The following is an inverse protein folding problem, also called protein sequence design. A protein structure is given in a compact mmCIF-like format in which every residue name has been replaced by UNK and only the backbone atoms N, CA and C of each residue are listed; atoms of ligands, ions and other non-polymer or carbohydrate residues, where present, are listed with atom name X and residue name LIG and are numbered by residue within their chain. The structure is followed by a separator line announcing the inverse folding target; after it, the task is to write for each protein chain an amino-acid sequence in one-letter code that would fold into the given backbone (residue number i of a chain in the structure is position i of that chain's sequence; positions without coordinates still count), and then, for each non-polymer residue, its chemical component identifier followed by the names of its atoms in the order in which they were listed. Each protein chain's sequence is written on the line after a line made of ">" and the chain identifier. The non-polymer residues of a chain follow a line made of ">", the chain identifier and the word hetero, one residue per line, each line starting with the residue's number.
data_IF_350594738806
#
_entry.id   IF_350594738806
#
_cell.length_a   1.000
_cell.length_b   1.000
_cell.length_c   1.000
_cell.angle_alpha   90.00
_cell.angle_beta   90.00
_cell.angle_gamma   90.00
#
_symmetry.space_group_name_H-M   'P 1'
#
loop_
_entity.id
_entity.type
_entity.pdbx_description
1 polymer ?
#
# COMPACT_ATOMS: atom_id res chain seq x y z
N UNK A 1 61.09 -63.40 48.48
CA UNK A 1 60.51 -62.76 47.71
C UNK A 1 60.81 -61.20 47.38
N UNK A 2 61.51 -61.03 46.47
CA UNK A 2 62.37 -59.61 45.73
C UNK A 2 61.59 -58.42 46.17
N UNK A 3 61.89 -57.38 46.60
CA UNK A 3 63.02 -56.55 46.52
C UNK A 3 63.04 -55.03 47.16
N UNK A 4 63.65 -54.32 48.11
CA UNK A 4 65.12 -52.85 47.60
C UNK A 4 63.33 -51.97 48.01
N UNK A 5 63.83 -51.07 49.22
CA UNK A 5 64.45 -49.85 49.39
C UNK A 5 64.47 -49.04 49.13
N UNK A 6 64.50 -47.90 50.03
CA UNK A 6 64.24 -46.61 50.22
C UNK A 6 64.62 -45.35 49.88
N UNK A 7 64.04 -44.23 49.70
CA UNK A 7 64.37 -42.89 49.43
C UNK A 7 63.92 -41.92 50.14
N UNK A 8 64.38 -41.27 51.54
CA UNK A 8 64.32 -39.79 51.72
C UNK A 8 65.05 -39.01 50.71
N UNK A 9 64.59 -37.51 50.62
CA UNK A 9 65.09 -36.46 51.44
C UNK A 9 65.90 -35.17 49.72
N UNK A 10 65.14 -34.31 49.86
CA UNK A 10 66.23 -32.89 50.13
C UNK A 10 66.43 -32.29 48.82
N UNK A 11 64.95 -31.18 48.92
CA UNK A 11 65.58 -29.93 48.65
C UNK A 11 66.49 -29.30 47.01
N UNK A 12 66.44 -27.85 47.18
CA UNK A 12 66.49 -26.77 46.72
C UNK A 12 66.88 -26.76 44.74
N UNK A 13 65.68 -25.62 44.46
CA UNK A 13 65.95 -24.45 43.52
C UNK A 13 66.35 -24.71 41.91
N UNK A 14 66.13 -24.22 40.93
CA UNK A 14 65.32 -22.99 40.96
C UNK A 14 64.88 -22.53 39.38
N UNK A 15 63.55 -21.71 39.29
CA UNK A 15 63.32 -20.60 38.31
C UNK A 15 64.11 -20.81 37.23
N UNK A 16 63.59 -21.12 36.38
CA UNK A 16 63.71 -20.21 35.06
C UNK A 16 62.50 -20.87 34.01
N UNK A 17 61.40 -19.59 33.62
CA UNK A 17 61.03 -19.25 32.78
C UNK A 17 60.07 -20.19 31.76
N UNK A 18 58.54 -20.39 31.73
CA UNK A 18 58.26 -20.99 30.87
C UNK A 18 58.11 -19.66 30.36
N UNK A 19 57.95 -20.11 29.08
CA UNK A 19 56.74 -19.35 27.51
C UNK A 19 58.15 -19.62 26.34
N UNK A 20 57.60 -20.79 25.49
CA UNK A 20 57.54 -21.30 24.17
C UNK A 20 57.03 -22.54 23.88
N UNK A 21 56.28 -23.45 24.93
CA UNK A 21 55.35 -24.92 24.82
C UNK A 21 53.43 -23.77 24.72
N UNK A 22 53.52 -22.84 24.18
CA UNK A 22 51.88 -22.94 24.01
C UNK A 22 51.85 -22.29 22.85
N UNK A 23 52.31 -22.56 21.34
CA UNK A 23 52.51 -22.24 19.99
C UNK A 23 51.94 -22.96 18.97
N UNK A 24 52.08 -24.47 19.59
CA UNK A 24 51.90 -25.34 18.87
C UNK A 24 50.67 -26.24 18.59
N UNK A 25 50.17 -25.92 19.19
CA UNK A 25 48.55 -26.43 19.82
C UNK A 25 47.68 -24.82 19.55
N UNK A 26 47.67 -24.16 19.12
CA UNK A 26 46.62 -23.32 19.00
C UNK A 26 46.36 -22.90 17.28
N UNK A 27 47.15 -23.99 16.71
CA UNK A 27 46.61 -23.90 15.25
C UNK A 27 45.98 -24.70 14.42
N UNK A 28 45.71 -25.96 15.46
CA UNK A 28 44.69 -26.68 15.34
C UNK A 28 43.42 -26.56 15.41
N UNK A 29 42.60 -25.70 15.39
CA UNK A 29 41.89 -25.06 16.52
C UNK A 29 41.27 -23.94 15.19
N UNK A 30 41.97 -23.21 14.84
CA UNK A 30 40.86 -22.14 14.13
C UNK A 30 40.51 -22.31 12.88
N UNK A 31 40.40 -23.10 12.09
CA UNK A 31 39.90 -24.31 10.77
C UNK A 31 38.73 -24.37 10.69
N UNK A 32 38.38 -24.36 11.85
CA UNK A 32 37.02 -25.35 11.67
C UNK A 32 35.86 -24.73 11.97
N UNK A 33 35.45 -23.02 12.37
CA UNK A 33 34.87 -21.62 12.57
C UNK A 33 34.17 -20.77 12.04
N UNK A 34 34.88 -20.50 10.41
CA UNK A 34 34.27 -19.64 9.98
C UNK A 34 34.13 -20.15 8.69
N UNK A 35 32.90 -21.21 8.41
CA UNK A 35 32.42 -21.50 7.61
C UNK A 35 31.27 -20.47 7.93
N UNK A 36 31.85 -19.05 7.65
CA UNK A 36 30.64 -18.18 7.32
C UNK A 36 29.76 -18.45 6.40
N UNK A 37 28.21 -19.27 6.33
CA UNK A 37 27.36 -19.38 5.86
C UNK A 37 26.92 -18.01 5.36
N UNK A 38 27.72 -17.17 3.78
CA UNK A 38 27.61 -16.59 2.87
C UNK A 38 25.92 -16.76 3.15
N UNK A 39 24.95 -16.80 3.52
CA UNK A 39 23.37 -16.75 3.09
C UNK A 39 23.97 -15.34 1.77
N UNK A 40 23.31 -16.33 0.57
CA UNK A 40 23.12 -15.13 -0.26
C UNK A 40 22.12 -13.98 0.29
N UNK A 41 22.82 -12.62 0.04
CA UNK A 41 21.80 -12.07 0.12
C UNK A 41 20.66 -11.81 -0.67
N UNK A 42 19.26 -12.61 -0.66
CA UNK A 42 18.59 -12.86 -1.43
C UNK A 42 17.70 -11.73 -1.50
N UNK A 43 18.57 -10.70 -2.96
CA UNK A 43 17.91 -9.56 -3.35
C UNK A 43 16.48 -10.02 -4.19
N UNK A 44 15.55 -10.16 -3.77
CA UNK A 44 14.09 -10.01 -4.65
C UNK A 44 14.39 -8.96 -6.19
N UNK A 45 14.96 -10.29 -7.21
CA UNK A 45 15.15 -9.88 -8.49
C UNK A 45 14.00 -9.93 -9.33
N UNK A 46 14.06 -8.94 -10.00
CA UNK A 46 12.90 -9.13 -11.35
C UNK A 46 12.65 -10.52 -11.42
N UNK A 47 11.60 -11.02 -11.74
CA UNK A 47 11.51 -12.31 -12.78
C UNK A 47 11.99 -12.58 -14.15
N UNK A 48 12.31 -13.56 -14.57
CA UNK A 48 12.45 -14.04 -15.57
C UNK A 48 11.01 -13.22 -16.81
N UNK A 49 11.04 -12.36 -17.45
CA UNK A 49 10.51 -12.32 -18.73
C UNK A 49 9.24 -13.26 -18.99
N UNK A 50 9.65 -14.33 -19.26
CA UNK A 50 9.02 -15.82 -19.28
C UNK A 50 8.28 -15.86 -18.59
N UNK A 51 8.64 -15.84 -16.99
CA UNK A 51 7.31 -15.99 -15.97
C UNK A 51 6.57 -14.71 -15.78
N UNK A 52 7.15 -13.59 -16.23
CA UNK A 52 6.06 -12.20 -16.15
C UNK A 52 4.75 -12.17 -17.06
N UNK A 53 5.24 -12.74 -18.71
CA UNK A 53 4.60 -13.08 -19.56
C UNK A 53 3.22 -13.85 -19.65
N UNK A 54 3.83 -14.93 -19.02
CA UNK A 54 3.00 -16.13 -18.19
C UNK A 54 1.72 -15.42 -17.12
N UNK A 55 2.37 -15.02 -15.88
CA UNK A 55 1.64 -14.25 -14.85
C UNK A 55 0.20 -13.19 -15.47
N UNK A 56 1.34 -12.49 -16.13
CA UNK A 56 0.32 -11.52 -16.95
C UNK A 56 -0.72 -12.24 -17.75
N UNK A 57 -0.65 -13.02 -18.44
CA UNK A 57 -1.44 -13.63 -19.27
C UNK A 57 -2.70 -14.77 -18.61
N UNK A 58 -2.02 -15.62 -17.55
CA UNK A 58 -2.81 -16.08 -16.97
C UNK A 58 -4.02 -14.22 -16.08
N UNK A 59 -3.55 -13.34 -15.38
CA UNK A 59 -4.36 -12.30 -14.90
C UNK A 59 -5.15 -11.36 -16.15
N UNK A 60 -4.60 -11.53 -17.16
CA UNK A 60 -5.50 -11.05 -18.47
C UNK A 60 -6.70 -12.03 -18.64
N UNK A 61 -6.39 -13.13 -18.80
CA UNK A 61 -7.65 -14.21 -19.19
C UNK A 61 -8.32 -14.34 -17.82
N UNK A 62 -8.07 -14.17 -16.08
CA UNK A 62 -8.82 -13.96 -15.10
C UNK A 62 -9.96 -12.65 -15.66
N UNK A 63 -9.13 -11.68 -15.51
CA UNK A 63 -10.53 -10.37 -15.69
C UNK A 63 -11.10 -9.92 -16.83
N UNK A 64 -10.45 -10.41 -18.26
CA UNK A 64 -11.67 -10.77 -19.43
C UNK A 64 -12.78 -11.96 -18.73
N UNK A 65 -12.40 -12.76 -18.13
CA UNK A 65 -13.14 -13.63 -17.53
C UNK A 65 -14.87 -13.07 -16.96
N UNK A 66 -14.38 -11.54 -16.17
CA UNK A 66 -15.31 -10.81 -15.61
C UNK A 66 -16.73 -10.67 -16.32
N UNK A 67 -16.59 -9.68 -17.34
CA UNK A 67 -17.65 -9.29 -17.97
C UNK A 67 -18.65 -9.87 -18.87
N UNK A 68 -17.89 -11.93 -18.97
CA UNK A 68 -18.83 -12.97 -19.71
C UNK A 68 -18.94 -13.71 -18.64
N UNK A 69 -18.81 -13.44 -17.62
CA UNK A 69 -19.29 -14.65 -16.49
C UNK A 69 -18.78 -15.56 -16.37
N UNK A 70 -18.13 -15.86 -16.99
CA UNK A 70 -16.79 -16.91 -17.51
C UNK A 70 -16.21 -17.57 -16.06
N UNK A 71 -16.78 -18.35 -15.48
CA UNK A 71 -16.51 -19.13 -14.34
C UNK A 71 -15.61 -20.21 -14.44
N UNK A 72 -15.66 -20.80 -15.56
CA UNK A 72 -14.46 -22.29 -15.89
C UNK A 72 -13.22 -21.38 -15.85
N UNK A 73 -12.68 -20.41 -16.67
CA UNK A 73 -11.49 -19.55 -16.26
C UNK A 73 -10.83 -19.28 -14.53
N UNK A 74 -12.33 -18.90 -13.93
CA UNK A 74 -11.56 -18.26 -12.46
C UNK A 74 -11.37 -19.95 -11.76
N UNK A 75 -12.70 -21.01 -12.17
CA UNK A 75 -12.37 -22.56 -11.32
C UNK A 75 -10.88 -22.73 -11.62
N UNK A 76 -10.21 -22.46 -12.58
CA UNK A 76 -8.75 -23.04 -13.24
C UNK A 76 -7.60 -21.98 -12.94
N UNK A 77 -8.18 -21.04 -12.87
CA UNK A 77 -6.75 -20.13 -12.51
C UNK A 77 -6.34 -19.91 -10.90
N UNK A 78 -7.46 -19.83 -10.34
CA UNK A 78 -7.59 -20.11 -8.65
C UNK A 78 -7.14 -21.49 -7.92
N UNK A 79 -6.08 -20.94 -6.98
CA UNK A 79 -5.99 -22.10 -5.92
C UNK A 79 -7.44 -22.32 -5.11
N UNK A 80 -7.45 -23.31 -4.57
CA UNK A 80 -8.69 -24.22 -3.49
C UNK A 80 -8.42 -23.19 -2.07
N UNK A 81 -7.47 -22.79 -1.96
CA UNK A 81 -7.39 -21.68 -0.50
C UNK A 81 -7.82 -20.32 -1.01
N UNK A 82 -7.63 -19.97 -2.28
CA UNK A 82 -7.67 -18.32 -2.69
C UNK A 82 -8.29 -17.68 -1.96
N UNK A 83 -7.33 -16.11 -1.42
CA UNK A 83 -8.63 -15.32 -1.04
C UNK A 83 -8.33 -13.85 -2.06
N UNK A 84 -9.61 -13.50 -2.56
CA UNK A 84 -9.59 -11.70 -3.17
C UNK A 84 -10.04 -10.96 -2.20
N UNK A 85 -9.24 -9.59 -1.91
CA UNK A 85 -10.10 -8.72 -1.38
C UNK A 85 -10.35 -7.54 -2.24
N UNK A 86 -11.41 -6.90 -2.61
CA UNK A 86 -12.43 -6.05 -3.38
C UNK A 86 -11.52 -4.58 -3.06
N UNK A 87 -11.77 -3.64 -4.02
CA UNK A 87 -11.33 -2.48 -4.05
C UNK A 87 -12.58 -1.31 -2.58
N UNK A 88 -13.51 -2.58 -2.35
CA UNK A 88 -14.21 -2.20 -1.06
C UNK A 88 -13.84 -2.95 0.43
N UNK A 89 -13.07 -3.69 0.28
CA UNK A 89 -12.23 -4.04 1.30
C UNK A 89 -12.85 -5.78 1.89
N UNK A 90 -14.25 -6.38 0.59
CA UNK A 90 -14.84 -7.27 0.67
C UNK A 90 -14.17 -8.77 0.70
N UNK A 91 -13.78 -9.72 1.57
CA UNK A 91 -13.34 -10.78 1.26
C UNK A 91 -14.00 -12.00 0.51
N UNK A 92 -13.24 -12.55 -0.44
CA UNK A 92 -14.19 -13.46 -1.23
C UNK A 92 -13.03 -14.62 -1.43
N UNK A 93 -13.85 -16.36 -0.80
CA UNK A 93 -12.47 -16.99 -1.31
C UNK A 93 -13.29 -17.75 -2.78
N UNK A 94 -12.17 -18.90 -3.29
CA UNK A 94 -12.68 -19.44 -4.42
C UNK A 94 -14.25 -19.64 -5.16
N UNK A 95 -14.82 -20.25 -3.99
CA UNK A 95 -16.26 -20.60 -4.09
C UNK A 95 -17.07 -19.66 -3.96
N UNK A 96 -16.76 -18.71 -3.45
CA UNK A 96 -17.79 -17.50 -3.33
C UNK A 96 -17.86 -16.71 -4.88
N UNK A 97 -16.05 -16.77 -4.81
CA UNK A 97 -16.21 -15.08 -5.74
C UNK A 97 -16.17 -16.10 -7.46
N UNK A 98 -15.56 -17.73 -7.65
CA UNK A 98 -16.45 -18.66 -8.92
C UNK A 98 -18.43 -18.14 -9.14
N UNK A 99 -19.09 -18.58 -7.88
CA UNK A 99 -20.57 -18.23 -7.56
C UNK A 99 -20.77 -16.95 -8.15
N UNK A 100 -20.12 -15.72 -7.72
CA UNK A 100 -20.87 -14.45 -8.06
C UNK A 100 -20.68 -14.07 -9.68
N UNK A 101 -20.25 -14.65 -10.50
CA UNK A 101 -19.24 -14.12 -12.17
C UNK A 101 -20.83 -14.60 -12.32
N UNK A 102 -21.12 -13.84 -13.15
CA UNK A 102 -22.27 -13.87 -13.95
C UNK A 102 -22.01 -13.20 -15.03
N UNK A 103 -22.31 -13.03 -16.66
CA UNK A 103 -22.14 -12.14 -17.52
C UNK A 103 -22.78 -10.25 -17.19
N UNK A 104 -22.16 -9.46 -17.74
CA UNK A 104 -22.63 -8.06 -17.39
C UNK A 104 -24.19 -7.83 -17.62
N UNK A 105 -25.46 -7.50 -17.35
CA UNK A 105 -26.48 -6.97 -17.58
C UNK A 105 -26.74 -5.77 -18.91
N UNK A 106 -27.62 -6.16 -19.95
CA UNK A 106 -27.95 -5.21 -20.80
C UNK A 106 -27.48 -4.00 -20.57
N UNK A 107 -26.70 -2.88 -21.03
CA UNK A 107 -26.61 -1.80 -20.94
C UNK A 107 -25.20 -1.21 -20.47
N UNK A 108 -24.76 -2.25 -19.39
CA UNK A 108 -23.18 -2.28 -19.10
C UNK A 108 -22.33 -3.14 -19.63
N UNK A 109 -20.74 -2.83 -19.99
CA UNK A 109 -19.88 -3.51 -20.72
C UNK A 109 -18.38 -3.10 -20.05
N UNK A 110 -18.00 -3.67 -20.66
CA UNK A 110 -16.42 -3.37 -19.68
C UNK A 110 -15.42 -3.98 -20.36
N UNK A 111 -13.91 -3.44 -19.97
CA UNK A 111 -12.92 -4.08 -20.31
C UNK A 111 -11.52 -3.79 -19.51
N UNK A 112 -10.65 -4.66 -18.82
CA UNK A 112 -9.34 -4.43 -18.18
C UNK A 112 -7.80 -4.55 -18.51
N UNK A 113 -7.62 -3.77 -19.18
CA UNK A 113 -6.21 -3.37 -19.59
C UNK A 113 -4.91 -3.61 -18.75
N UNK A 114 -4.01 -4.91 -19.16
CA UNK A 114 -2.78 -4.77 -17.42
C UNK A 114 -1.93 -4.07 -17.99
N UNK A 115 -1.98 -2.95 -17.18
CA UNK A 115 -0.45 -2.37 -17.20
C UNK A 115 0.69 -1.86 -16.51
N UNK A 116 1.89 -1.99 -16.56
CA UNK A 116 3.01 -1.57 -15.98
C UNK A 116 3.61 -2.80 -15.18
N UNK A 117 3.35 -4.55 -15.37
CA UNK A 117 3.52 -5.03 -14.65
C UNK A 117 5.07 -5.34 -14.07
N UNK A 118 4.97 -5.72 -13.08
CA UNK A 118 6.54 -6.03 -12.42
C UNK A 118 6.23 -7.38 -11.45
N UNK A 119 7.17 -8.37 -11.40
CA UNK A 119 7.05 -9.55 -11.14
C UNK A 119 8.16 -9.73 -9.73
N UNK A 120 8.13 -10.41 -8.92
CA UNK A 120 8.96 -10.90 -7.79
C UNK A 120 8.62 -12.47 -7.76
N UNK A 121 10.00 -13.24 -8.01
CA UNK A 121 9.62 -14.88 -7.54
C UNK A 121 10.81 -15.23 -6.25
N UNK A 122 9.64 -16.07 -5.92
CA UNK A 122 10.51 -16.43 -4.35
C UNK A 122 9.91 -17.77 -4.71
N UNK A 123 10.99 -18.68 -5.29
CA UNK A 123 11.00 -20.55 -5.91
C UNK A 123 9.41 -20.81 -6.57
N UNK A 124 8.73 -21.34 -5.51
CA UNK A 124 7.24 -21.66 -5.95
C UNK A 124 6.63 -20.45 -5.85
N UNK A 125 6.63 -19.58 -5.66
CA UNK A 125 5.70 -18.44 -5.04
C UNK A 125 6.02 -17.02 -6.06
N UNK A 126 5.34 -16.50 -6.45
CA UNK A 126 5.84 -15.45 -7.30
C UNK A 126 4.56 -14.11 -6.90
N UNK A 127 5.18 -13.07 -6.93
CA UNK A 127 4.04 -11.73 -6.60
C UNK A 127 3.93 -10.47 -8.26
N UNK A 128 3.21 -10.60 -8.75
CA UNK A 128 2.82 -9.67 -9.63
C UNK A 128 1.82 -8.17 -9.16
N UNK A 129 2.70 -7.20 -9.11
CA UNK A 129 2.28 -5.83 -9.11
C UNK A 129 1.98 -5.35 -10.46
N UNK A 130 0.88 -5.00 -10.69
CA UNK A 130 0.38 -4.46 -12.09
C UNK A 130 -0.67 -3.76 -12.20
N UNK A 131 -0.67 -2.47 -12.78
CA UNK A 131 -2.27 -1.58 -12.94
C UNK A 131 -3.28 -2.26 -13.65
N UNK A 132 -4.36 -2.17 -12.97
CA UNK A 132 -5.82 -2.60 -13.70
C UNK A 132 -5.96 -0.94 -14.18
N UNK A 133 -6.17 -0.82 -15.46
CA UNK A 133 -6.89 0.26 -16.19
C UNK A 133 -8.48 -0.25 -16.99
N UNK A 134 -9.28 0.15 -16.18
CA UNK A 134 -10.62 -0.08 -16.21
C UNK A 134 -11.31 0.73 -16.93
N UNK A 135 -11.92 0.36 -18.36
CA UNK A 135 -12.84 0.87 -19.05
C UNK A 135 -14.43 0.10 -18.89
N UNK A 136 -15.27 1.21 -18.56
CA UNK A 136 -16.79 0.97 -18.27
C UNK A 136 -17.45 2.30 -19.09
N UNK A 137 -18.34 0.92 -19.44
CA UNK A 137 -19.93 1.57 -20.07
C UNK A 137 -21.13 1.34 -19.38
N UNK A 138 -21.46 2.33 -18.92
CA UNK A 138 -22.59 2.56 -17.98
C UNK A 138 -23.87 3.31 -18.72
N UNK A 139 -24.48 2.23 -19.30
CA UNK A 139 -25.87 3.30 -20.25
C UNK A 139 -25.17 3.83 -21.36
N UNK A 140 -24.14 3.78 -21.85
CA UNK A 140 -23.42 5.09 -22.19
C UNK A 140 -22.45 5.35 -22.37
N UNK A 141 -22.78 5.93 -21.03
CA UNK A 141 -21.66 7.23 -20.05
C UNK A 141 -19.94 5.88 -20.33
N UNK A 142 -19.10 6.96 -20.28
CA UNK A 142 -17.92 6.21 -20.35
C UNK A 142 -16.86 6.19 -19.30
N UNK A 143 -16.88 5.65 -17.87
CA UNK A 143 -15.96 5.58 -16.84
C UNK A 143 -14.62 4.98 -17.42
N UNK A 144 -13.71 5.51 -16.69
CA UNK A 144 -12.22 5.04 -16.59
C UNK A 144 -11.48 5.18 -15.03
N UNK A 145 -11.58 3.67 -14.63
CA UNK A 145 -11.18 3.53 -13.53
C UNK A 145 -9.53 3.04 -13.38
N UNK A 146 -8.79 3.29 -12.41
CA UNK A 146 -7.35 2.53 -12.38
C UNK A 146 -7.48 2.06 -10.89
N UNK A 147 -6.51 1.10 -11.34
CA UNK A 147 -6.39 0.34 -9.84
C UNK A 147 -4.96 -0.21 -9.28
N UNK A 148 -4.11 -0.12 -8.06
CA UNK A 148 -3.00 -1.05 -8.41
C UNK A 148 -3.60 -2.50 -7.63
N UNK A 149 -2.77 -3.33 -8.14
CA UNK A 149 -3.29 -4.23 -7.73
C UNK A 149 -2.15 -5.38 -7.59
N UNK A 150 -2.27 -6.13 -6.47
CA UNK A 150 -0.55 -6.89 -5.85
C UNK A 150 -1.46 -8.55 -6.01
N UNK A 151 -0.90 -9.24 -6.79
CA UNK A 151 -1.35 -10.19 -6.92
C UNK A 151 -0.26 -11.63 -6.74
N UNK A 152 -1.02 -12.90 -5.60
CA UNK A 152 0.22 -13.75 -5.04
C UNK A 152 -0.48 -14.83 -6.22
N UNK A 153 0.76 -15.53 -6.52
CA UNK A 153 0.81 -16.59 -7.65
C UNK A 153 1.27 -17.59 -7.00
N UNK A 154 1.32 -18.89 -6.49
CA UNK A 154 2.37 -20.33 -6.24
C UNK A 154 1.81 -21.30 -7.31
N UNK A 155 3.08 -21.91 -7.84
CA UNK A 155 3.46 -23.26 -8.66
C UNK A 155 2.65 -24.28 -8.17
N UNK A 156 1.38 -25.10 -8.40
CA UNK A 156 0.82 -26.54 -7.73
C UNK A 156 0.51 -27.16 -8.95
N UNK A 157 1.42 -28.47 -8.71
CA UNK A 157 1.59 -29.64 -9.85
C UNK A 157 2.04 -28.89 -11.18
N UNK A 158 3.24 -28.43 -10.98
CA UNK A 158 3.68 -27.51 -12.23
C UNK A 158 3.04 -26.51 -12.96
N UNK A 159 1.71 -25.91 -12.05
CA UNK A 159 1.01 -24.72 -13.14
C UNK A 159 1.37 -23.75 -11.99
N UNK A 160 1.14 -22.31 -12.23
CA UNK A 160 0.78 -21.38 -11.58
C UNK A 160 -0.72 -20.66 -11.23
N UNK A 161 -0.98 -21.01 -9.76
CA UNK A 161 -2.41 -20.57 -9.42
C UNK A 161 -2.25 -19.66 -8.33
N UNK A 162 -3.30 -18.70 -9.01
CA UNK A 162 -3.41 -17.34 -7.79
C UNK A 162 -4.39 -18.06 -6.78
N UNK A 163 -3.25 -17.82 -5.63
CA UNK A 163 -3.95 -17.56 -4.11
C UNK A 163 -4.07 -16.49 -3.60
N UNK A 164 -3.67 -15.10 -4.09
CA UNK A 164 -4.20 -14.04 -3.35
C UNK A 164 -4.50 -12.78 -4.40
N UNK A 165 -5.15 -12.06 -4.25
CA UNK A 165 -5.58 -10.73 -4.71
C UNK A 165 -6.30 -9.76 -4.02
N UNK A 166 -5.53 -8.59 -4.41
CA UNK A 166 -5.67 -7.24 -3.92
C UNK A 166 -6.00 -6.28 -4.27
N UNK A 167 -6.59 -5.26 -4.73
CA UNK A 167 -6.76 -4.13 -5.42
C UNK A 167 -7.26 -2.64 -4.65
N UNK A 168 -6.43 -1.86 -5.16
CA UNK A 168 -6.66 -0.76 -4.37
C UNK A 168 -7.02 0.66 -5.43
N UNK A 169 -7.99 1.60 -5.61
CA UNK A 169 -8.32 2.35 -6.78
C UNK A 169 -7.07 3.63 -6.29
N UNK A 170 -6.72 3.90 -7.81
CA UNK A 170 -5.64 5.01 -7.81
C UNK A 170 -6.63 5.95 -7.95
N UNK A 171 -6.58 6.99 -6.94
CA UNK A 171 -6.85 8.71 -6.89
C UNK A 171 -6.89 9.37 -8.59
N UNK A 172 -7.97 9.20 -9.33
CA UNK A 172 -7.68 10.11 -10.50
C UNK A 172 -7.93 11.34 -9.87
N UNK A 173 -7.57 12.68 -10.54
CA UNK A 173 -8.62 14.02 -10.55
C UNK A 173 -9.82 14.23 -11.50
N UNK A 174 -10.80 14.16 -10.53
CA UNK A 174 -12.60 13.96 -10.59
C UNK A 174 -12.47 15.63 -11.89
N UNK A 175 -13.33 15.76 -13.37
CA UNK A 175 -13.50 16.42 -13.74
C UNK A 175 -13.93 17.73 -13.18
N UNK A 176 -13.76 18.70 -13.05
CA UNK A 176 -14.24 20.12 -12.70
C UNK A 176 -15.57 20.60 -12.75
N UNK A 177 -15.99 20.60 -11.91
CA UNK A 177 -17.35 21.23 -11.42
C UNK A 177 -17.80 22.95 -12.00
N UNK A 178 -17.84 23.30 -12.74
CA UNK A 178 -18.77 24.74 -12.25
C UNK A 178 -19.74 25.03 -11.33
N UNK A 179 -19.66 25.60 -10.13
CA UNK A 179 -20.18 25.98 -9.18
C UNK A 179 -21.06 26.80 -8.93
N UNK A 180 -22.50 27.75 -9.69
CA UNK A 180 -22.97 29.14 -9.99
C UNK A 180 -23.05 29.78 -8.22
N UNK A 181 -22.87 30.70 -8.61
CA UNK A 181 -23.17 31.88 -7.55
C UNK A 181 -22.21 31.57 -6.44
N UNK A 182 -21.13 31.28 -6.22
CA UNK A 182 -19.94 30.68 -5.42
C UNK A 182 -18.64 32.07 -4.89
N UNK A 183 -19.56 32.98 -4.05
CA UNK A 183 -18.70 33.63 -3.25
C UNK A 183 -17.73 32.94 -2.71
N UNK A 184 -16.28 32.83 -3.28
CA UNK A 184 -14.87 32.13 -2.63
C UNK A 184 -14.70 32.68 -0.99
N UNK A 185 -15.15 34.33 -1.21
CA UNK A 185 -14.31 35.29 0.15
C UNK A 185 -15.59 34.59 1.57
N UNK A 186 -16.50 34.16 1.08
CA UNK A 186 -17.68 33.77 2.49
C UNK A 186 -16.96 32.55 3.22
N UNK A 187 -15.60 31.82 2.49
CA UNK A 187 -15.33 30.38 3.56
C UNK A 187 -14.01 30.98 4.35
N UNK A 188 -13.24 32.22 3.80
CA UNK A 188 -11.98 32.67 4.23
C UNK A 188 -12.13 32.79 5.79
N UNK A 189 -11.39 32.51 6.44
CA UNK A 189 -11.12 32.30 7.62
C UNK A 189 -9.78 31.50 8.47
N UNK A 190 -10.13 31.50 9.79
CA UNK A 190 -9.35 30.79 10.60
C UNK A 190 -10.39 29.61 11.17
N UNK A 191 -10.26 28.41 11.52
CA UNK A 191 -10.97 27.23 11.53
C UNK A 191 -10.39 26.11 12.72
N UNK A 192 -10.52 26.28 13.60
CA UNK A 192 -9.59 25.47 14.63
C UNK A 192 -10.46 23.89 15.51
N UNK A 193 -9.41 22.74 15.46
CA UNK A 193 -9.97 21.61 15.62
C UNK A 193 -8.96 21.35 17.14
N UNK A 194 -8.22 22.14 17.61
CA UNK A 194 -7.71 22.12 19.10
C UNK A 194 -7.21 23.08 19.38
N UNK A 195 -6.04 23.02 20.77
CA UNK A 195 -5.72 24.39 21.52
C UNK A 195 -4.81 25.55 20.88
N UNK A 196 -4.08 24.55 20.01
CA UNK A 196 -2.71 25.15 18.97
C UNK A 196 -2.83 24.91 18.22
N UNK A 197 -4.19 24.15 17.06
CA UNK A 197 -4.51 23.66 15.93
C UNK A 197 -5.77 24.44 15.13
N UNK A 198 -5.01 25.17 14.27
CA UNK A 198 -5.77 25.52 13.20
C UNK A 198 -5.72 25.77 11.74
N UNK A 199 -6.52 25.89 10.61
CA UNK A 199 -6.12 26.12 9.40
C UNK A 199 -6.44 27.54 9.42
N UNK A 200 -5.87 27.91 8.08
CA UNK A 200 -6.22 29.35 7.64
C UNK A 200 -6.64 29.03 6.48
N UNK A 201 -8.03 29.24 6.18
CA UNK A 201 -8.79 29.40 4.34
C UNK A 201 -8.18 30.77 3.87
N UNK A 202 -8.05 30.55 3.00
CA UNK A 202 -7.93 32.09 2.41
C UNK A 202 -8.25 31.66 0.52
N UNK A 203 -8.58 32.91 -0.27
CA UNK A 203 -8.44 33.01 -1.66
C UNK A 203 -6.83 33.99 -1.91
N UNK A 204 -6.39 32.86 -2.63
CA UNK A 204 -5.30 33.16 -3.52
C UNK A 204 -5.58 33.66 -5.17
N UNK A 205 -5.19 34.24 -6.15
CA UNK A 205 -5.46 34.38 -7.26
C UNK A 205 -6.39 33.68 -7.95
N UNK A 206 -7.81 33.71 -6.65
CA UNK A 206 -8.90 33.09 -7.61
C UNK A 206 -9.02 31.99 -7.27
N UNK A 207 -8.47 31.33 -6.44
CA UNK A 207 -8.29 29.97 -5.76
C UNK A 207 -8.59 30.10 -4.75
N UNK A 208 -9.32 29.08 -3.85
CA UNK A 208 -9.46 28.68 -2.29
C UNK A 208 -8.74 27.82 -2.37
N UNK A 209 -7.78 27.91 -0.56
CA UNK A 209 -7.33 27.27 -0.30
C UNK A 209 -6.95 26.99 1.12
N UNK A 210 -6.35 26.23 1.88
CA UNK A 210 -5.78 26.01 3.23
C UNK A 210 -4.54 26.00 3.53
N UNK A 211 -4.07 26.64 4.57
CA UNK A 211 -2.63 26.34 4.95
C UNK A 211 -3.32 25.90 6.72
N UNK A 212 -2.43 24.16 6.88
CA UNK A 212 -2.57 23.73 8.10
C UNK A 212 -1.95 24.22 9.52
N UNK A 213 -0.97 25.09 8.81
CA UNK A 213 0.31 25.88 9.97
C UNK A 213 0.53 26.81 9.19
N UNK A 214 1.04 27.96 10.05
CA UNK A 214 1.91 29.04 9.13
C UNK A 214 3.15 28.44 8.57
N UNK A 215 3.82 29.22 7.69
CA UNK A 215 4.83 28.73 6.41
C UNK A 215 4.79 27.21 6.10
N UNK A 216 3.95 26.30 5.89
CA UNK A 216 3.56 25.13 5.33
C UNK A 216 2.69 25.84 4.10
N UNK A 217 2.69 25.17 2.93
CA UNK A 217 2.13 24.93 1.69
C UNK A 217 0.89 25.40 1.67
N UNK A 218 0.40 26.48 0.82
CA UNK A 218 -1.25 26.78 0.15
C UNK A 218 -1.36 25.33 -0.29
N UNK A 219 -3.14 24.79 0.21
CA UNK A 219 -3.24 23.78 -0.38
C UNK A 219 -4.54 23.89 -0.81
N UNK A 220 -4.57 23.99 -2.19
CA UNK A 220 -5.66 24.38 -3.31
C UNK A 220 -6.97 23.26 -3.41
N UNK A 221 -8.35 23.94 -3.24
CA UNK A 221 -9.26 22.74 -2.88
C UNK A 221 -10.10 23.29 -4.25
N UNK A 222 -10.60 22.43 -4.71
CA UNK A 222 -11.81 21.99 -5.83
C UNK A 222 -13.18 22.07 -5.38
N UNK A 223 -14.29 23.15 -5.91
CA UNK A 223 -15.85 23.35 -5.78
C UNK A 223 -15.61 21.78 -6.46
N UNK A 224 -16.97 21.34 -5.87
CA UNK A 224 -17.53 19.84 -6.36
C UNK A 224 -19.31 20.54 -6.08
N UNK A 225 -19.95 21.23 -5.28
CA UNK A 225 -20.75 21.60 -4.93
C UNK A 225 -20.73 22.55 -4.15
N UNK A 226 -21.94 23.82 -3.70
CA UNK A 226 -21.88 24.54 -2.77
C UNK A 226 -21.70 23.97 -1.41
N UNK A 227 -20.48 24.90 -0.96
CA UNK A 227 -20.06 24.67 0.59
C UNK A 227 -19.65 23.04 0.17
N UNK A 228 -18.83 22.81 -0.44
CA UNK A 228 -18.47 21.42 -0.66
C UNK A 228 -17.35 21.48 -1.81
N UNK A 229 -16.07 21.19 -1.13
CA UNK A 229 -14.95 21.28 -1.76
C UNK A 229 -14.24 19.70 -1.53
N UNK A 230 -13.08 19.76 -2.63
CA UNK A 230 -12.61 18.19 -2.72
C UNK A 230 -11.08 18.54 -2.50
N UNK A 231 -9.67 18.33 -1.39
CA UNK A 231 -8.83 18.69 -2.08
C UNK A 231 -7.90 18.06 -2.84
N UNK A 232 -6.57 18.97 -3.69
CA UNK A 232 -5.90 18.44 -4.99
C UNK A 232 -4.66 17.26 -4.57
N UNK A 233 -5.12 16.80 -3.01
CA UNK A 233 -3.74 16.18 -3.06
C UNK A 233 -4.36 14.63 -3.00
N UNK A 234 -3.27 13.73 -2.96
CA UNK A 234 -3.56 11.60 -2.87
C UNK A 234 -4.58 11.91 -2.26
N UNK A 235 -5.02 12.06 -0.68
CA UNK A 235 -5.90 11.75 0.23
C UNK A 235 -7.38 12.40 -0.63
N UNK A 236 -7.34 13.09 -1.44
CA UNK A 236 -8.89 13.85 -1.67
C UNK A 236 -9.92 14.09 -0.96
N UNK A 237 -9.42 14.57 0.22
CA UNK A 237 -10.62 14.47 1.12
C UNK A 237 -11.54 15.50 1.13
N UNK A 238 -12.95 15.52 1.29
CA UNK A 238 -13.80 16.21 0.96
C UNK A 238 -13.75 17.48 2.41
N UNK A 239 -13.90 18.67 2.21
CA UNK A 239 -13.90 19.80 2.57
C UNK A 239 -15.28 20.43 2.53
N UNK A 240 -16.23 20.22 3.97
CA UNK A 240 -17.93 20.60 3.79
C UNK A 240 -17.48 21.60 4.88
N UNK A 241 -17.77 23.19 4.65
CA UNK A 241 -18.28 23.73 5.43
C UNK A 241 -19.67 23.63 5.59
N UNK A 242 -19.97 24.38 6.83
CA UNK A 242 -21.22 24.67 7.58
C UNK A 242 -21.87 25.78 7.86
N UNK A 243 -22.93 26.40 7.14
CA UNK A 243 -23.43 27.33 7.80
C UNK A 243 -24.21 27.57 8.81
N UNK A 244 -24.55 28.81 9.66
CA UNK A 244 -25.21 28.73 11.04
C UNK A 244 -26.61 28.99 10.14
N UNK A 245 -27.43 29.59 11.38
CA UNK A 245 -29.26 29.48 10.96
C UNK A 245 -29.16 31.05 10.28
N UNK A 246 -28.33 31.91 10.18
CA UNK A 246 -27.56 32.93 9.41
C UNK A 246 -27.38 33.15 8.10
N UNK A 247 -26.83 31.64 7.70
CA UNK A 247 -26.57 31.53 6.79
C UNK A 247 -24.73 31.53 6.53
N UNK A 248 -24.00 31.97 7.34
CA UNK A 248 -23.05 32.31 7.96
C UNK A 248 -22.04 31.00 7.92
N UNK A 249 -20.88 31.08 7.17
CA UNK A 249 -19.75 29.78 7.37
C UNK A 249 -19.58 30.09 8.72
N UNK A 250 -19.95 28.77 9.34
CA UNK A 250 -19.30 28.71 11.17
C UNK A 250 -18.73 27.34 11.19
N UNK A 251 -18.15 26.78 10.33
CA UNK A 251 -17.49 25.16 10.48
C UNK A 251 -16.82 24.73 9.36
N UNK A 252 -15.49 24.17 9.27
CA UNK A 252 -15.37 23.61 8.34
C UNK A 252 -15.39 21.86 8.51
N UNK A 253 -15.89 20.82 8.23
CA UNK A 253 -15.75 19.48 8.25
C UNK A 253 -15.07 19.01 6.96
N UNK A 254 -13.54 18.36 7.68
CA UNK A 254 -12.73 17.46 6.55
C UNK A 254 -13.24 15.94 6.57
N UNK A 255 -14.38 15.53 5.80
CA UNK A 255 -14.49 14.37 5.55
C UNK A 255 -13.25 13.51 4.90
N UNK A 256 -12.30 12.43 6.05
CA UNK A 256 -11.14 11.66 5.51
C UNK A 256 -11.74 9.66 5.86
N UNK A 257 -11.41 9.45 4.81
CA UNK A 257 -11.68 7.70 5.23
C UNK A 257 -12.44 7.58 5.73
N UNK A 258 -14.12 8.52 5.39
CA UNK A 258 -15.05 8.38 5.76
C UNK A 258 -15.41 8.73 7.15
N UNK A 259 -14.59 8.92 8.30
CA UNK A 259 -15.12 10.18 9.40
C UNK A 259 -14.38 11.48 9.07
N UNK A 260 -15.33 11.96 10.29
CA UNK A 260 -15.23 13.97 10.35
C UNK A 260 -14.17 14.19 11.42
N UNK A 261 -13.48 15.26 10.81
CA UNK A 261 -12.55 16.39 11.82
C UNK A 261 -13.62 17.40 11.43
N UNK A 262 -14.11 17.86 12.91
CA UNK A 262 -14.05 19.35 12.99
C UNK A 262 -13.69 20.06 13.06
N UNK A 263 -13.39 21.71 12.57
CA UNK A 263 -12.86 22.77 12.52
C UNK A 263 -13.79 23.29 13.06
N UNK A 264 -14.27 24.54 14.23
CA UNK A 264 -14.81 25.07 13.95
C UNK A 264 -14.19 26.93 13.99
N UNK A 265 -15.07 27.49 13.14
CA UNK A 265 -14.46 28.74 12.89
C UNK A 265 -14.54 29.91 14.16
N UNK A 266 -13.19 30.25 14.04
CA UNK A 266 -13.47 31.10 15.07
C UNK A 266 -14.08 32.70 14.80
N UNK A 267 -14.74 32.60 15.78
CA UNK A 267 -14.48 34.43 15.49
C UNK A 267 -13.97 35.53 15.19
N UNK A 268 -14.38 36.12 13.69
CA UNK A 268 -13.12 36.85 13.37
C UNK A 268 -13.29 38.04 14.48
N UNK A 269 -12.05 38.63 15.02
CA UNK A 269 -11.75 39.43 15.56
C UNK A 269 -11.70 40.43 14.06
N UNK A 270 -13.46 41.11 14.02
CA UNK A 270 -13.81 42.29 13.22
C UNK A 270 -12.02 43.29 13.75
N UNK A 271 -11.92 43.69 12.54
CA UNK A 271 -10.74 44.64 12.50
C UNK A 271 -11.88 46.21 13.15
N UNK A 272 -11.25 46.58 13.76
CA UNK A 272 -11.39 48.04 14.23
C UNK A 272 -11.40 48.95 13.75
#
# INVERSE_FOLDING_TARGET
>A
MHMLQPGTGSRLAAIHRGETIMQKFLLASALAWLAILQAPTLHATEAPNALRNQLVAITQAWVDALPLGRQDVWQRTLADGAVLIDEFGRIQHKQDAVASLHPLPSGLSGSIELRNPHVQQYGDAALLQVEWYERESVFGQQLVVRYQSLLTFVKQNGAWKLVGAEDVTIPTAPPTLQVDGLMLGDYSGSYRYGPDRAWTVSVKDGVLGYVTKAGRSFNRIEPIARDVFMGTDDERNLLIFRRDAAGHVSELIERRKFNDLHLKREAGSAKA
#
